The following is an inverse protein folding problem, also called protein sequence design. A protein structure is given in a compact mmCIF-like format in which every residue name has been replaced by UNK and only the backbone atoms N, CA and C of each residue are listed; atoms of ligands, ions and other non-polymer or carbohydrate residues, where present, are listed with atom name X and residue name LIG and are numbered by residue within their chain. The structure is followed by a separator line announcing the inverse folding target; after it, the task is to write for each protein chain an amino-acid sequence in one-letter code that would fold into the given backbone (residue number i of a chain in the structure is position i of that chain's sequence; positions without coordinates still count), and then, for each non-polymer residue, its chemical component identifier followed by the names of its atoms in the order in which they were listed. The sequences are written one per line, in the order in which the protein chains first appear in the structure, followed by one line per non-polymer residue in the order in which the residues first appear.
data_IF_807549796398
#
_entry.id   IF_807549796398
#
_cell.length_a   1.000
_cell.length_b   1.000
_cell.length_c   1.000
_cell.angle_alpha   90.00
_cell.angle_beta   90.00
_cell.angle_gamma   90.00
#
_symmetry.space_group_name_H-M   'P 1'
#
loop_
_entity.id
_entity.type
_entity.pdbx_description
1 polymer ?
#
# COMPACT_ATOMS: atom_id res chain seq x y z
N UNK A 1 20.15 10.52 9.58
CA UNK A 1 20.85 9.50 8.58
C UNK A 1 22.07 9.70 7.87
N UNK A 2 22.26 10.86 7.35
CA UNK A 2 23.95 10.88 6.37
C UNK A 2 25.11 11.30 7.70
N UNK A 3 24.77 11.60 9.04
CA UNK A 3 25.95 11.71 9.74
C UNK A 3 26.35 10.30 10.24
N UNK A 4 24.95 9.92 10.91
CA UNK A 4 24.64 8.51 11.48
C UNK A 4 25.63 7.16 10.57
N UNK A 5 25.28 7.67 8.92
CA UNK A 5 26.08 6.72 8.51
C UNK A 5 27.34 6.95 7.75
N UNK A 6 27.74 8.29 8.06
CA UNK A 6 29.21 8.38 8.17
C UNK A 6 30.26 8.35 9.32
N UNK A 7 29.34 8.15 10.64
CA UNK A 7 30.20 7.65 11.62
C UNK A 7 30.24 6.23 11.67
N UNK A 8 29.25 5.56 11.35
CA UNK A 8 29.65 4.05 11.56
C UNK A 8 30.27 3.66 9.99
N UNK A 9 29.76 4.12 8.92
CA UNK A 9 30.51 3.41 7.85
C UNK A 9 29.78 3.03 7.59
N UNK A 10 28.74 2.02 7.66
CA UNK A 10 27.19 1.29 7.07
C UNK A 10 26.44 2.17 6.56
N UNK A 11 25.33 1.34 5.54
CA UNK A 11 23.91 1.72 5.33
C UNK A 11 23.15 2.17 6.35
N UNK A 12 22.61 3.35 6.51
CA UNK A 12 21.35 3.09 7.58
C UNK A 12 20.33 3.80 7.14
N UNK A 13 19.35 3.31 7.50
CA UNK A 13 17.51 3.26 7.24
C UNK A 13 17.02 3.42 8.17
N UNK A 14 16.39 4.46 7.97
CA UNK A 14 15.19 5.03 8.63
C UNK A 14 13.61 4.08 8.42
N UNK A 15 12.43 3.90 9.50
CA UNK A 15 11.47 3.24 9.48
C UNK A 15 11.11 3.10 8.21
N UNK A 16 10.75 4.70 7.80
CA UNK A 16 10.14 5.10 6.10
C UNK A 16 10.63 4.20 5.32
N UNK A 17 11.85 4.61 5.18
CA UNK A 17 13.01 3.42 3.88
C UNK A 17 12.92 1.83 3.94
N UNK A 18 12.76 1.60 4.99
CA UNK A 18 12.11 0.25 5.24
C UNK A 18 11.04 0.10 4.94
N UNK A 19 10.03 0.93 5.82
CA UNK A 19 8.45 -0.08 5.19
C UNK A 19 8.14 0.42 3.58
N UNK A 20 8.47 1.62 3.24
CA UNK A 20 8.72 1.39 1.58
C UNK A 20 9.31 0.07 0.85
N UNK A 21 10.38 -0.33 1.50
CA UNK A 21 11.24 -0.77 -0.01
C UNK A 21 10.54 -2.21 0.75
N UNK A 22 9.56 -2.42 1.90
CA UNK A 22 9.18 -3.67 1.81
C UNK A 22 7.90 -3.77 0.95
N UNK A 23 7.05 -2.62 1.09
CA UNK A 23 6.22 -2.09 0.06
C UNK A 23 6.71 -2.78 -1.60
N UNK A 24 7.92 -2.21 -1.77
CA UNK A 24 8.05 -2.30 -3.22
C UNK A 24 8.53 -4.02 -3.52
N UNK A 25 8.79 -4.56 -2.27
CA UNK A 25 9.25 -5.81 -3.01
C UNK A 25 7.85 -6.67 -2.72
N UNK A 26 7.20 -6.04 -2.16
CA UNK A 26 5.51 -6.76 -2.39
C UNK A 26 4.50 -6.63 -3.55
N UNK A 27 4.69 -5.46 -3.60
CA UNK A 27 3.95 -4.86 -4.83
C UNK A 27 4.09 -5.42 -6.48
N UNK A 28 2.96 -7.17 -6.03
CA UNK A 28 3.21 -7.51 -7.64
C UNK A 28 1.87 -6.60 -8.49
N UNK A 29 0.75 -6.41 -8.48
CA UNK A 29 -0.48 -5.71 -9.02
C UNK A 29 0.34 -4.42 -9.37
N UNK A 30 -0.58 -4.02 -10.52
CA UNK A 30 -0.09 -2.66 -10.89
C UNK A 30 -0.54 -1.30 -9.89
N UNK A 31 -2.05 -1.57 -9.44
CA UNK A 31 -2.26 -0.84 -8.53
C UNK A 31 -1.05 -0.39 -7.18
N UNK A 32 -0.66 -1.55 -6.68
CA UNK A 32 0.28 -1.31 -5.61
C UNK A 32 1.53 -0.97 -5.99
N UNK A 33 1.77 -1.28 -7.00
CA UNK A 33 2.84 -0.13 -7.82
C UNK A 33 2.71 1.00 -7.52
N UNK A 34 1.82 1.35 -8.40
CA UNK A 34 1.52 2.95 -8.23
C UNK A 34 0.99 3.69 -7.20
N UNK A 35 0.97 3.06 -5.86
CA UNK A 35 0.50 2.98 -4.39
C UNK A 35 2.07 3.15 -3.94
N UNK A 36 2.74 2.51 -4.05
CA UNK A 36 4.17 2.49 -3.76
C UNK A 36 4.89 3.32 -4.35
N UNK A 37 5.13 4.09 -5.66
CA UNK A 37 5.39 4.85 -6.68
C UNK A 37 5.15 5.91 -5.63
N UNK A 38 4.02 6.17 -5.50
CA UNK A 38 3.42 7.84 -5.34
C UNK A 38 3.83 7.75 -3.76
N UNK A 39 4.10 6.75 -2.85
CA UNK A 39 4.41 6.79 -1.21
C UNK A 39 6.25 7.64 -1.47
N UNK A 40 6.59 6.79 -2.62
CA UNK A 40 7.83 7.13 -2.54
C UNK A 40 8.33 8.45 -2.51
N UNK A 41 7.50 9.21 -3.07
CA UNK A 41 7.65 11.06 -3.63
C UNK A 41 7.90 11.89 -2.62
N UNK A 42 7.35 11.63 -1.21
CA UNK A 42 7.41 12.43 -0.04
C UNK A 42 8.95 12.53 0.28
N UNK A 43 9.56 11.30 0.25
CA UNK A 43 10.94 11.28 0.80
C UNK A 43 11.74 11.40 -0.01
N UNK A 44 11.66 11.33 -1.81
CA UNK A 44 12.92 12.23 -2.79
C UNK A 44 12.57 13.17 -2.94
N UNK A 45 11.53 13.92 -2.43
CA UNK A 45 10.80 15.30 -2.03
C UNK A 45 12.40 15.68 -1.33
N UNK A 46 12.40 15.09 0.22
CA UNK A 46 12.77 15.37 0.87
C UNK A 46 13.86 15.39 1.29
N UNK A 47 14.95 14.79 0.20
CA UNK A 47 16.41 14.40 0.11
C UNK A 47 16.81 15.44 -1.24
N UNK A 48 15.84 15.78 -2.03
CA UNK A 48 16.08 16.88 -2.62
C UNK A 48 16.49 18.16 -2.30
N UNK A 49 15.79 18.66 -1.43
CA UNK A 49 15.51 19.86 -0.40
C UNK A 49 16.62 19.98 0.28
N UNK A 50 17.24 18.96 0.82
CA UNK A 50 18.37 18.70 1.87
C UNK A 50 19.96 19.02 0.61
N UNK A 51 20.09 18.77 -0.28
CA UNK A 51 20.88 18.90 -1.36
C UNK A 51 20.99 19.95 -1.99
N UNK A 52 20.16 20.76 -1.76
CA UNK A 52 20.18 22.12 -2.87
C UNK A 52 20.49 23.27 -1.71
N UNK A 53 20.27 22.87 -0.37
CA UNK A 53 21.17 24.30 0.28
C UNK A 53 21.91 24.31 0.54
N UNK A 54 23.26 23.20 0.26
CA UNK A 54 24.76 23.34 0.25
C UNK A 54 25.43 23.87 -1.09
N UNK A 55 24.35 24.15 -2.17
CA UNK A 55 25.35 24.86 -3.21
C UNK A 55 25.20 25.94 -3.82
N UNK A 56 25.86 27.07 -3.64
CA UNK A 56 25.14 28.44 -4.57
C UNK A 56 25.17 28.27 -6.15
N UNK A 57 23.63 28.16 -6.79
CA UNK A 57 23.63 28.56 -8.09
C UNK A 57 22.63 27.74 -8.75
N UNK A 58 22.33 26.80 -8.01
CA UNK A 58 20.80 25.49 -8.56
C UNK A 58 19.50 26.04 -8.56
N UNK A 59 18.91 27.04 -8.00
CA UNK A 59 17.70 27.69 -8.17
C UNK A 59 16.85 26.88 -9.12
N UNK A 60 16.81 27.17 -10.10
CA UNK A 60 16.42 26.75 -11.66
C UNK A 60 16.40 25.28 -11.85
N UNK A 61 17.18 24.68 -11.79
CA UNK A 61 17.47 23.05 -11.75
C UNK A 61 16.83 22.27 -10.39
N UNK A 62 16.37 22.92 -8.86
CA UNK A 62 15.47 22.65 -8.44
C UNK A 62 14.04 22.77 -8.70
N UNK A 63 13.62 23.81 -9.52
CA UNK A 63 12.33 24.16 -9.70
C UNK A 63 11.97 22.92 -10.61
N UNK A 64 12.75 23.00 -11.75
CA UNK A 64 12.58 22.19 -13.14
C UNK A 64 11.98 20.44 -12.42
N UNK A 65 12.98 20.02 -11.40
CA UNK A 65 13.25 18.76 -10.49
C UNK A 65 11.77 19.04 -9.86
N UNK A 66 11.36 19.69 -9.58
CA UNK A 66 10.04 20.12 -8.47
C UNK A 66 9.12 19.81 -9.57
N UNK A 67 8.63 20.55 -10.56
CA UNK A 67 7.54 20.28 -11.33
C UNK A 67 7.64 18.91 -12.10
N UNK A 68 8.74 18.64 -12.71
CA UNK A 68 8.73 16.74 -13.25
C UNK A 68 7.82 15.76 -12.12
N UNK A 69 8.60 16.32 -10.53
CA UNK A 69 7.85 15.37 -9.53
C UNK A 69 6.45 15.29 -9.34
N UNK A 70 5.86 16.54 -8.99
CA UNK A 70 4.50 17.19 -8.90
C UNK A 70 3.69 16.40 -10.55
N UNK A 71 4.41 16.88 -11.96
CA UNK A 71 3.58 16.36 -12.78
C UNK A 71 3.28 14.46 -12.61
N UNK A 72 4.47 13.90 -12.43
CA UNK A 72 4.96 12.85 -11.97
C UNK A 72 3.33 12.39 -10.78
N UNK A 73 3.42 13.01 -9.58
CA UNK A 73 2.68 12.90 -8.58
C UNK A 73 1.25 12.92 -9.06
N UNK A 74 0.43 13.74 -9.82
CA UNK A 74 -0.62 13.79 -10.72
C UNK A 74 -0.87 12.86 -11.49
N UNK A 75 0.05 12.65 -12.48
CA UNK A 75 -0.12 11.66 -12.92
C UNK A 75 0.05 10.23 -12.19
N UNK A 76 0.03 9.40 -11.23
CA UNK A 76 -0.09 8.56 -10.43
C UNK A 76 -1.30 8.85 -9.83
N UNK A 77 -1.46 9.71 -9.27
CA UNK A 77 -2.79 10.21 -8.97
C UNK A 77 -4.66 10.06 -9.51
N UNK A 78 -3.68 10.32 -10.72
CA UNK A 78 -5.25 9.79 -11.90
C UNK A 78 -5.41 8.95 -12.31
N UNK A 79 -3.71 7.65 -12.68
CA UNK A 79 -4.13 6.13 -12.68
C UNK A 79 -4.58 5.89 -11.41
N UNK A 80 -4.20 6.11 -10.22
CA UNK A 80 -5.05 5.59 -9.12
C UNK A 80 -6.83 5.73 -9.25
N UNK A 81 -6.64 6.74 -9.17
CA UNK A 81 -8.20 7.45 -9.63
C UNK A 81 -8.68 6.26 -10.46
N UNK A 82 -9.07 5.93 -11.75
CA UNK A 82 -8.96 5.39 -12.75
C UNK A 82 -9.49 3.95 -12.49
N UNK A 83 -8.30 3.37 -11.80
CA UNK A 83 -8.32 2.10 -10.64
C UNK A 83 -9.22 2.33 -9.53
N UNK A 84 -9.63 3.18 -8.74
CA UNK A 84 -10.42 3.06 -7.95
C UNK A 84 -12.24 3.32 -8.39
N UNK A 85 -12.47 3.93 -9.51
CA UNK A 85 -13.50 4.54 -10.28
C UNK A 85 -13.98 2.68 -10.74
N UNK A 86 -13.08 1.91 -11.17
CA UNK A 86 -13.37 0.48 -11.68
C UNK A 86 -13.57 -0.65 -10.20
N UNK A 87 -12.95 -0.40 -9.27
CA UNK A 87 -13.57 -1.18 -8.33
C UNK A 87 -14.91 -0.95 -7.71
N UNK A 88 -15.29 0.49 -7.60
CA UNK A 88 -16.32 0.80 -7.60
C UNK A 88 -17.07 0.38 -8.43
N UNK A 89 -17.32 0.17 -9.63
CA UNK A 89 -18.07 -0.45 -10.76
C UNK A 89 -18.44 -1.80 -10.26
N UNK A 90 -17.37 -2.90 -10.26
CA UNK A 90 -16.91 -4.23 -9.61
C UNK A 90 -18.43 -4.01 -8.38
N UNK A 91 -18.10 -3.28 -7.52
CA UNK A 91 -18.57 -3.58 -5.47
C UNK A 91 -20.35 -3.14 -6.36
N UNK A 92 -20.78 -2.57 -7.09
CA UNK A 92 -22.05 -1.87 -7.00
C UNK A 92 -22.52 -3.33 -7.57
N UNK A 93 -22.02 -4.07 -8.60
CA UNK A 93 -22.13 -5.26 -9.33
C UNK A 93 -22.59 -6.12 -7.91
N UNK A 94 -21.49 -6.73 -6.93
CA UNK A 94 -21.50 -7.61 -6.12
C UNK A 94 -23.01 -6.97 -5.13
N UNK A 95 -23.17 -5.66 -4.69
CA UNK A 95 -24.26 -4.79 -4.09
C UNK A 95 -25.70 -5.16 -4.71
N UNK A 96 -25.53 -5.41 -6.09
CA UNK A 96 -26.44 -5.66 -6.85
C UNK A 96 -27.34 -7.13 -6.47
N UNK A 97 -25.64 -8.11 -6.00
CA UNK A 97 -26.46 -9.24 -6.26
C UNK A 97 -26.48 -10.05 -5.16
N UNK A 98 -26.75 -8.82 -3.56
CA UNK A 98 -26.78 -9.40 -2.67
C UNK A 98 -25.92 -10.45 -1.37
N UNK A 99 -24.52 -10.49 -2.27
CA UNK A 99 -23.41 -10.91 -1.78
C UNK A 99 -22.41 -10.48 -0.53
N UNK A 100 -22.77 -11.06 0.41
CA UNK A 100 -21.98 -10.38 1.69
C UNK A 100 -20.78 -10.25 1.80
N UNK A 101 -20.25 -9.55 2.47
CA UNK A 101 -18.93 -9.46 2.29
C UNK A 101 -18.14 -9.37 3.74
N UNK A 102 -17.24 -9.90 4.50
CA UNK A 102 -16.65 -10.23 5.51
C UNK A 102 -15.27 -9.42 5.55
N UNK A 103 -14.86 -8.38 6.05
CA UNK A 103 -13.34 -8.09 6.14
C UNK A 103 -12.40 -8.54 6.97
N UNK A 104 -11.80 -8.89 7.06
CA UNK A 104 -10.63 -9.78 8.39
C UNK A 104 -9.18 -8.40 8.32
N UNK A 105 -9.30 -7.81 9.30
CA UNK A 105 -8.20 -6.90 9.33
C UNK A 105 -7.34 -7.03 10.79
N UNK A 106 -6.13 -6.81 11.28
CA UNK A 106 -5.32 -6.72 12.37
C UNK A 106 -3.97 -6.58 11.71
N UNK A 107 -3.31 -6.90 12.68
CA UNK A 107 -1.95 -6.89 12.76
C UNK A 107 -0.94 -7.34 11.60
N UNK A 108 -0.01 -7.34 10.83
CA UNK A 108 0.86 -7.75 9.52
C UNK A 108 1.41 -9.35 11.28
N UNK A 109 1.66 -10.39 10.17
CA UNK A 109 1.62 -11.93 10.76
C UNK A 109 0.68 -11.98 12.01
N UNK A 110 -0.56 -11.70 12.01
CA UNK A 110 -1.47 -11.99 12.65
C UNK A 110 -2.39 -13.12 12.76
N UNK A 111 -2.17 -13.73 11.07
CA UNK A 111 -2.27 -14.98 10.98
C UNK A 111 -3.75 -14.55 9.70
N UNK A 112 -4.16 -13.44 9.36
CA UNK A 112 -5.41 -13.05 8.86
C UNK A 112 -6.09 -13.92 7.47
N UNK A 113 -4.34 -14.01 6.65
CA UNK A 113 -4.26 -14.87 5.60
C UNK A 113 -4.73 -16.46 5.69
N UNK A 114 -4.25 -16.69 7.26
CA UNK A 114 -4.22 -18.21 7.26
C UNK A 114 -5.82 -18.24 7.31
N UNK A 115 -6.48 -17.70 8.56
CA UNK A 115 -8.02 -17.47 8.59
C UNK A 115 -8.76 -17.69 7.69
N UNK A 116 -8.50 -16.81 6.90
CA UNK A 116 -9.02 -16.59 5.17
C UNK A 116 -9.14 -18.03 4.33
N UNK A 117 -8.27 -18.73 4.85
CA UNK A 117 -7.60 -19.75 3.64
C UNK A 117 -7.84 -20.90 4.77
N UNK A 118 -8.30 -21.28 6.06
CA UNK A 118 -9.18 -22.11 6.72
C UNK A 118 -10.24 -21.43 6.67
N UNK A 119 -11.05 -20.86 6.58
CA UNK A 119 -12.49 -20.43 6.68
C UNK A 119 -13.32 -20.87 4.75
N UNK A 120 -12.14 -20.65 3.31
CA UNK A 120 -12.70 -20.51 2.52
C UNK A 120 -11.92 -22.02 1.89
N UNK A 121 -10.82 -22.79 2.44
CA UNK A 121 -10.52 -23.76 2.28
C UNK A 121 -9.64 -23.39 0.15
N UNK A 122 -9.62 -22.38 0.28
CA UNK A 122 -8.65 -21.90 -0.97
C UNK A 122 -6.90 -22.09 -1.09
N UNK A 123 -6.57 -23.44 -2.09
CA UNK A 123 -5.52 -23.89 -2.18
C UNK A 123 -4.48 -22.78 -2.71
N UNK A 124 -4.89 -21.75 -3.43
CA UNK A 124 -4.48 -20.66 -4.10
C UNK A 124 -3.67 -19.38 -3.13
N UNK A 125 -4.72 -19.54 -1.92
CA UNK A 125 -3.85 -19.41 -0.86
C UNK A 125 -2.58 -19.59 0.04
N UNK A 126 -1.33 -18.68 -0.34
CA UNK A 126 -0.30 -19.02 0.60
C UNK A 126 0.09 -17.83 1.15
N UNK A 127 -0.08 -18.43 2.84
CA UNK A 127 -0.19 -17.64 3.87
C UNK A 127 1.86 -17.45 4.24
N UNK A 128 2.22 -16.58 3.81
CA UNK A 128 3.84 -16.11 3.88
C UNK A 128 3.96 -15.45 5.90
N UNK A 129 5.02 -16.17 6.32
CA UNK A 129 5.82 -15.15 7.08
C UNK A 129 6.60 -14.17 6.80
N UNK A 130 5.69 -12.68 6.65
CA UNK A 130 6.27 -11.44 5.84
C UNK A 130 5.64 -10.29 6.16
N UNK A 131 6.28 -9.58 6.83
CA UNK A 131 5.69 -7.99 6.78
C UNK A 131 4.77 -8.26 5.44
N UNK A 132 3.65 -7.46 5.17
CA UNK A 132 2.92 -6.70 4.32
C UNK A 132 2.69 -7.88 2.77
N UNK A 133 2.48 -9.22 3.28
CA UNK A 133 2.48 -10.39 2.15
C UNK A 133 1.02 -10.31 1.57
N UNK A 134 -0.09 -9.37 2.00
CA UNK A 134 -1.08 -8.88 1.22
C UNK A 134 -0.81 -7.41 1.20
N UNK A 135 -0.42 -6.60 0.16
CA UNK A 135 -0.13 -5.55 0.24
C UNK A 135 -2.09 -4.70 -0.42
N UNK A 136 -2.07 -5.64 -1.17
CA UNK A 136 -3.92 -4.83 -1.94
C UNK A 136 -4.89 -6.08 -1.25
N UNK A 137 -5.79 -6.02 -1.27
CA UNK A 137 -7.33 -6.19 -0.71
C UNK A 137 -7.77 -7.36 -1.49
N UNK A 138 -7.44 -8.80 -1.04
CA UNK A 138 -7.58 -9.97 -1.81
C UNK A 138 -9.32 -10.30 -1.72
N UNK A 139 -9.82 -10.86 -2.18
CA UNK A 139 -11.67 -11.36 -2.23
C UNK A 139 -11.30 -12.65 -2.77
N UNK A 140 -11.96 -13.73 -1.40
CA UNK A 140 -12.18 -15.11 -0.99
C UNK A 140 -13.43 -15.83 -1.12
N UNK A 141 -13.95 -16.45 -2.00
CA UNK A 141 -15.60 -16.73 -1.64
C UNK A 141 -15.25 -18.03 -0.87
N UNK A 142 -16.43 -17.66 0.08
CA UNK A 142 -16.57 -18.62 0.86
C UNK A 142 -17.94 -19.39 1.58
N UNK A 143 -18.43 -19.74 2.36
CA UNK A 143 -19.91 -20.41 3.37
C UNK A 143 -19.65 -19.98 4.06
N UNK A 144 -20.69 -19.44 5.00
CA UNK A 144 -21.31 -19.95 6.20
C UNK A 144 -21.49 -21.15 6.76
N UNK A 145 -21.74 -21.28 7.88
CA UNK A 145 -22.29 -22.74 8.45
C UNK A 145 -23.59 -22.53 8.48
N UNK A 146 -24.62 -21.58 7.92
CA UNK A 146 -26.26 -21.04 7.37
C UNK A 146 -25.88 -21.58 5.82
N UNK A 147 -25.02 -22.41 5.32
CA UNK A 147 -24.57 -22.07 3.51
C UNK A 147 -25.08 -20.70 2.79
N UNK A 148 -24.96 -19.67 3.50
CA UNK A 148 -25.30 -18.40 2.78
C UNK A 148 -23.35 -18.43 2.26
N UNK A 149 -23.59 -18.30 0.55
CA UNK A 149 -22.12 -17.67 0.31
C UNK A 149 -21.56 -16.25 1.00
N UNK A 150 -20.96 -15.78 1.10
CA UNK A 150 -20.16 -14.62 1.33
C UNK A 150 -18.61 -14.80 0.87
N UNK A 151 -18.13 -13.29 0.78
CA UNK A 151 -16.55 -12.85 0.29
C UNK A 151 -16.15 -12.48 1.67
N UNK A 152 -14.97 -12.96 1.75
CA UNK A 152 -14.00 -12.88 2.73
C UNK A 152 -12.83 -12.49 1.51
N UNK A 153 -12.59 -10.56 2.63
CA UNK A 153 -11.39 -10.07 1.97
C UNK A 153 -10.60 -9.76 3.08
N UNK A 154 -9.15 -10.31 2.27
CA UNK A 154 -8.10 -10.29 2.99
C UNK A 154 -7.34 -8.96 2.65
N UNK A 155 -7.70 -8.33 4.08
CA UNK A 155 -6.90 -6.83 3.82
C UNK A 155 -5.17 -6.51 4.26
N UNK A 156 -4.77 -5.37 3.87
CA UNK A 156 -3.43 -5.50 4.16
C UNK A 156 -2.86 -5.11 6.08
N UNK A 157 -1.99 -5.34 6.05
CA UNK A 157 -2.01 -5.67 7.78
C UNK A 157 -1.52 -4.43 8.82
N UNK A 158 -1.55 -4.24 9.86
CA UNK A 158 -1.49 -2.96 10.85
C UNK A 158 0.09 -2.81 10.78
N UNK A 159 1.07 -1.78 10.94
CA UNK A 159 1.84 -1.95 11.80
C UNK A 159 2.16 -0.70 12.70
N UNK A 160 2.20 -0.66 14.06
CA UNK A 160 2.71 0.67 14.13
C UNK A 160 3.34 1.49 13.67
N UNK A 161 3.25 2.90 14.49
CA UNK A 161 3.83 3.99 13.88
C UNK A 161 3.98 3.85 12.77
N UNK A 162 2.88 4.34 11.53
CA UNK A 162 3.39 3.90 10.09
C UNK A 162 3.49 5.83 9.80
N UNK A 163 4.35 6.18 8.94
CA UNK A 163 4.40 7.78 8.63
C UNK A 163 3.39 8.33 8.11
N UNK A 164 2.37 9.65 8.27
CA UNK A 164 1.32 9.78 7.55
C UNK A 164 1.52 9.91 6.26
N UNK A 165 3.02 10.71 5.43
CA UNK A 165 2.60 10.10 4.13
C UNK A 165 2.20 8.77 3.64
N UNK A 166 2.74 7.96 4.40
CA UNK A 166 2.16 6.37 3.71
C UNK A 166 1.23 5.97 4.20
N UNK A 167 0.02 7.24 4.86
CA UNK A 167 -1.06 6.50 5.13
C UNK A 167 -2.48 6.62 4.03
N UNK A 168 -1.95 7.16 3.52
CA UNK A 168 -2.68 7.80 2.33
C UNK A 168 -2.88 6.98 1.24
N UNK A 169 -2.28 6.26 0.48
CA UNK A 169 -2.21 4.82 -0.19
C UNK A 169 -3.13 3.64 0.83
N UNK A 170 -2.80 3.78 2.03
CA UNK A 170 -3.08 2.47 2.68
C UNK A 170 -4.80 2.82 2.79
N UNK A 171 -5.43 3.69 2.99
CA UNK A 171 -6.44 4.23 3.46
C UNK A 171 -7.65 3.66 2.00
N UNK A 172 -7.12 4.18 0.80
CA UNK A 172 -7.38 3.07 -0.36
C UNK A 172 -7.66 2.01 -0.48
N UNK A 173 -7.07 1.31 -0.10
CA UNK A 173 -6.98 -0.27 0.15
C UNK A 173 -8.03 -0.28 1.55
N UNK A 174 -7.81 0.15 2.74
CA UNK A 174 -8.80 -0.45 3.58
C UNK A 174 -10.02 0.62 3.34
N UNK A 175 -10.66 1.42 2.17
CA UNK A 175 -11.73 1.14 2.31
C UNK A 175 -12.68 0.49 1.71
N UNK A 176 -12.05 -0.84 1.10
CA UNK A 176 -12.75 -1.69 1.25
C UNK A 176 -13.14 -2.85 2.21
N UNK A 177 -12.55 -2.14 2.97
CA UNK A 177 -12.69 -3.22 4.32
C UNK A 177 -13.34 -2.57 5.13
N UNK A 178 -13.95 -1.32 5.12
CA UNK A 178 -14.54 -0.59 5.90
C UNK A 178 -16.27 -0.73 5.47
N UNK A 179 -16.47 -1.09 4.13
CA UNK A 179 -17.61 -1.37 3.62
C UNK A 179 -18.07 -2.78 3.31
N UNK A 180 -17.01 -3.52 3.55
CA UNK A 180 -17.31 -4.94 3.97
C UNK A 180 -18.60 -5.12 4.60
#
# INVERSE_FOLDING_TARGET
VTELQSIFGVPVYDRYSIVIQIFREHAKTTEAKLQVALAELPYIWKKISYTAEDSMGRINLTEKRRLVLHARESKLKSELKKLKEHRKLIRNQRTIRDIPSVAVVGYTNAGKTCLIKALTGDKSLVPENKLFATLDTTSHQGLLPCMLKVLYMDTIGFIQDIPEDLIEPFIATFEDAIIA
#
